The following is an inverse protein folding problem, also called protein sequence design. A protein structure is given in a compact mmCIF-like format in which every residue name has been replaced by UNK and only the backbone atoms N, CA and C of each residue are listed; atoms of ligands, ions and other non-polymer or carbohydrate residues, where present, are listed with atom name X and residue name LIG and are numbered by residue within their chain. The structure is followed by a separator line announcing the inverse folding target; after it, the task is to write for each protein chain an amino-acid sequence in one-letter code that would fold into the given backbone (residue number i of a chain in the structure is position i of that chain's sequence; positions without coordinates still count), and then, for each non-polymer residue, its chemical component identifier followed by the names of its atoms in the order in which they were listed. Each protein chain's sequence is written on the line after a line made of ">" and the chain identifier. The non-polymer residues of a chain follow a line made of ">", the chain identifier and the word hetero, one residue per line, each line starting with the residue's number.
data_IF_566539490435
#
_entry.id   IF_566539490435
#
_cell.length_a   1.000
_cell.length_b   1.000
_cell.length_c   1.000
_cell.angle_alpha   90.00
_cell.angle_beta   90.00
_cell.angle_gamma   90.00
#
_symmetry.space_group_name_H-M   'P 1'
#
loop_
_entity.id
_entity.type
_entity.pdbx_description
1 polymer ?
#
# COMPACT_ATOMS: atom_id res chain seq x y z
N UNK A 1 12.50 10.51 19.14
CA UNK A 1 11.28 10.97 18.04
C UNK A 1 10.38 9.59 18.15
N UNK A 2 9.64 9.53 18.96
CA UNK A 2 8.49 8.44 19.20
C UNK A 2 7.72 8.60 17.98
N UNK A 3 7.71 7.61 17.00
CA UNK A 3 6.99 7.54 15.70
C UNK A 3 5.62 7.58 16.33
N UNK A 4 4.69 8.80 16.33
CA UNK A 4 2.80 8.96 16.62
C UNK A 4 2.58 8.16 15.70
N UNK A 5 1.34 7.17 15.58
CA UNK A 5 0.37 6.78 15.16
C UNK A 5 -0.25 7.44 13.52
N UNK A 6 0.81 7.48 12.38
CA UNK A 6 0.45 8.19 11.06
C UNK A 6 -1.04 7.38 10.46
N UNK A 7 -1.93 8.48 9.72
CA UNK A 7 -2.93 7.47 9.01
C UNK A 7 -3.09 8.38 7.45
N UNK A 8 -3.34 7.31 6.77
CA UNK A 8 -3.71 7.69 5.26
C UNK A 8 -4.58 7.18 4.95
N UNK A 9 -5.68 7.30 4.17
CA UNK A 9 -6.93 6.08 3.67
C UNK A 9 -7.19 5.41 4.97
N UNK A 10 -7.24 4.30 3.93
CA UNK A 10 -7.27 2.65 4.82
C UNK A 10 -6.07 2.30 5.20
N UNK A 11 -5.08 2.69 5.56
CA UNK A 11 -3.78 2.17 5.60
C UNK A 11 -3.49 2.95 6.88
N UNK A 12 -2.89 2.69 7.86
CA UNK A 12 -2.06 3.55 9.24
C UNK A 12 -0.66 2.80 9.82
N UNK A 13 0.26 3.45 10.19
CA UNK A 13 1.28 2.90 10.75
C UNK A 13 1.43 3.04 12.07
N UNK A 14 1.91 2.36 12.90
CA UNK A 14 1.76 2.07 14.55
C UNK A 14 3.38 2.60 14.79
N UNK A 15 3.34 2.87 15.90
CA UNK A 15 4.78 3.19 16.01
C UNK A 15 5.48 2.09 16.83
N UNK A 16 5.81 0.66 16.44
CA UNK A 16 7.21 -0.15 16.67
C UNK A 16 7.51 -0.58 14.86
N UNK A 17 6.40 0.43 13.87
CA UNK A 17 7.10 0.21 12.14
C UNK A 17 5.63 -0.67 11.89
N UNK A 18 4.82 -1.43 12.18
CA UNK A 18 3.67 -2.55 12.29
C UNK A 18 2.57 -1.16 11.25
N UNK A 19 2.31 -1.94 9.64
CA UNK A 19 0.98 -1.45 9.08
C UNK A 19 0.01 -2.20 9.45
N UNK A 20 -1.09 -1.20 9.35
CA UNK A 20 -2.78 -2.14 9.69
C UNK A 20 -3.40 -1.35 8.73
N UNK A 21 -4.00 -2.25 8.01
CA UNK A 21 -4.90 -2.25 6.38
C UNK A 21 -5.94 -3.23 6.17
N UNK A 22 -6.62 -2.98 5.20
CA UNK A 22 -7.34 -4.07 4.80
C UNK A 22 -6.96 -5.73 4.65
N UNK A 23 -7.36 -6.42 5.67
CA UNK A 23 -6.62 -7.79 5.94
C UNK A 23 -6.55 -8.51 4.69
N UNK A 24 -7.43 -8.77 4.12
CA UNK A 24 -7.19 -9.26 2.51
C UNK A 24 -5.65 -8.93 1.68
N UNK A 25 -5.48 -7.31 2.00
CA UNK A 25 -4.49 -7.44 1.09
C UNK A 25 -3.18 -7.29 1.66
N UNK A 26 -3.00 -7.17 3.50
CA UNK A 26 -2.01 -6.74 4.09
C UNK A 26 -1.27 -8.84 3.91
N UNK A 27 -2.21 -9.58 4.32
CA UNK A 27 -2.05 -11.31 4.06
C UNK A 27 -1.55 -11.53 2.64
N UNK A 28 -1.46 -10.89 1.38
CA UNK A 28 -1.64 -11.05 0.18
C UNK A 28 0.39 -11.10 0.01
N UNK A 29 0.36 -11.66 -1.14
CA UNK A 29 1.52 -11.21 -1.91
C UNK A 29 1.88 -10.42 -2.56
N UNK A 30 0.62 -9.62 -2.94
CA UNK A 30 0.53 -8.34 -3.45
C UNK A 30 1.32 -7.10 -2.82
N UNK A 31 0.51 -7.63 -1.19
CA UNK A 31 1.37 -6.39 -0.42
C UNK A 31 2.99 -6.46 0.01
N UNK A 32 3.62 -8.33 0.32
CA UNK A 32 4.66 -8.41 0.15
C UNK A 32 5.54 -7.76 -0.45
N UNK A 33 5.30 -7.89 -2.00
CA UNK A 33 5.91 -7.32 -3.37
C UNK A 33 5.70 -6.01 -3.35
N UNK A 34 4.89 -5.63 -2.89
CA UNK A 34 5.03 -3.91 -2.87
C UNK A 34 6.29 -3.44 -1.55
N UNK A 35 6.30 -3.77 -0.22
CA UNK A 35 6.94 -3.58 0.61
C UNK A 35 8.73 -3.85 0.64
N UNK A 36 8.46 -5.10 -0.62
CA UNK A 36 10.31 -5.35 -0.89
C UNK A 36 10.56 -4.26 -1.80
N UNK A 37 9.60 -3.78 -2.73
CA UNK A 37 9.87 -2.54 -3.65
C UNK A 37 10.29 -1.56 -2.74
N UNK A 38 9.70 -1.34 -2.05
CA UNK A 38 9.99 0.51 -0.81
C UNK A 38 11.48 0.28 -0.09
N UNK A 39 11.48 -1.10 0.21
CA UNK A 39 12.76 -1.58 0.81
C UNK A 39 13.45 -1.33 -0.34
N UNK A 40 13.95 -1.92 -1.36
CA UNK A 40 15.04 -2.04 -2.24
C UNK A 40 14.64 -0.40 -2.94
N UNK A 41 13.73 0.57 -3.03
CA UNK A 41 14.46 1.71 -3.08
C UNK A 41 13.53 1.82 -4.15
N UNK A 42 13.16 0.93 -5.01
CA UNK A 42 12.21 0.55 -6.36
C UNK A 42 11.16 1.21 -6.70
N UNK A 43 10.00 1.32 -5.32
CA UNK A 43 8.64 2.01 -5.48
C UNK A 43 8.68 3.19 -5.65
N UNK A 44 8.00 3.44 -7.49
CA UNK A 44 7.72 4.80 -8.31
C UNK A 44 7.09 5.40 -6.99
N UNK A 45 6.01 5.07 -6.80
CA UNK A 45 5.22 6.25 -6.14
C UNK A 45 5.50 6.61 -4.79
N UNK A 46 6.19 5.86 -3.75
CA UNK A 46 7.12 5.80 -2.40
C UNK A 46 8.03 7.20 -3.25
N UNK A 47 8.77 6.92 -4.33
CA UNK A 47 9.68 7.80 -4.64
C UNK A 47 9.08 9.47 -5.45
N UNK A 48 8.32 9.00 -6.11
CA UNK A 48 7.49 10.24 -6.57
C UNK A 48 6.81 11.02 -5.05
N UNK A 49 6.21 10.49 -4.24
CA UNK A 49 5.08 10.99 -3.11
C UNK A 49 6.84 11.82 -1.97
N UNK A 50 7.50 10.94 -1.83
CA UNK A 50 8.91 11.43 -0.86
C UNK A 50 9.23 12.99 -1.44
N UNK A 51 9.46 12.84 -2.65
CA UNK A 51 9.70 13.51 -3.89
C UNK A 51 8.81 15.28 -4.10
N UNK A 52 7.80 14.98 -3.90
CA UNK A 52 6.78 16.21 -4.29
C UNK A 52 5.67 16.42 -2.77
N UNK A 53 5.88 15.44 -2.09
CA UNK A 53 4.53 16.16 -1.33
C UNK A 53 5.06 16.75 0.60
N UNK A 54 6.60 16.66 0.27
CA UNK A 54 7.02 17.35 1.70
C UNK A 54 7.48 16.23 2.87
N UNK A 55 8.14 15.70 2.39
CA UNK A 55 9.06 15.04 3.65
C UNK A 55 8.72 13.98 4.47
N UNK A 56 7.59 13.60 4.46
CA UNK A 56 7.07 12.45 5.64
C UNK A 56 7.74 11.07 4.57
N UNK A 57 8.49 10.54 4.93
CA UNK A 57 8.85 8.72 4.30
C UNK A 57 7.59 8.26 4.91
N UNK A 58 7.08 8.30 6.28
CA UNK A 58 5.89 7.42 6.36
C UNK A 58 4.71 7.83 5.85
N UNK A 59 4.32 9.21 5.25
CA UNK A 59 3.01 9.30 4.73
C UNK A 59 3.02 9.08 2.79
N UNK A 60 4.41 8.72 2.70
CA UNK A 60 4.86 8.41 1.37
C UNK A 60 4.21 6.51 1.38
N UNK A 61 5.07 6.39 2.34
CA UNK A 61 4.85 4.70 2.29
C UNK A 61 2.92 4.34 2.08
N UNK A 62 2.30 5.19 2.91
CA UNK A 62 1.18 5.15 3.15
C UNK A 62 0.16 5.04 2.07
N UNK A 63 0.82 6.32 1.30
CA UNK A 63 0.51 6.77 -0.11
C UNK A 63 0.47 5.40 -1.01
N UNK A 64 1.87 5.01 -1.13
CA UNK A 64 2.43 3.68 -2.07
C UNK A 64 1.18 2.59 -1.57
N UNK A 65 0.69 2.40 -0.64
CA UNK A 65 -0.01 0.76 -0.08
C UNK A 65 -1.55 1.57 -0.67
N UNK A 66 -1.94 3.18 -0.51
CA UNK A 66 -3.71 2.75 -1.05
C UNK A 66 -3.46 2.75 -2.10
N UNK A 67 -2.02 3.07 -3.12
CA UNK A 67 -2.44 3.11 -4.34
C UNK A 67 -2.38 2.02 -5.30
N UNK A 68 -1.83 1.21 -4.70
CA UNK A 68 -1.24 -0.75 -4.73
C UNK A 68 -2.67 -1.25 -4.11
N UNK A 69 -3.07 -1.13 -3.27
CA UNK A 69 -4.27 -1.05 -2.80
C UNK A 69 -5.82 -1.20 -3.97
N UNK A 70 -5.66 -0.23 -4.60
CA UNK A 70 -6.78 0.39 -5.64
C UNK A 70 -6.26 -0.49 -6.72
N UNK A 71 -5.15 -1.22 -6.91
CA UNK A 71 -4.99 -1.52 -8.17
C UNK A 71 -4.99 -3.32 -7.93
N UNK A 72 -5.33 -3.95 -6.82
CA UNK A 72 -5.32 -5.21 -6.32
C UNK A 72 -6.65 -4.93 -5.78
N UNK A 73 -7.64 -4.04 -5.54
CA UNK A 73 -8.90 -4.04 -5.80
C UNK A 73 -9.73 -4.22 -6.97
N UNK A 74 -9.07 -3.09 -8.19
CA UNK A 74 -9.56 -3.48 -9.20
C UNK A 74 -9.01 -4.60 -9.74
N UNK A 75 -7.60 -5.70 -9.80
CA UNK A 75 -7.70 -6.48 -10.33
C UNK A 75 -8.60 -7.56 -9.87
N UNK A 76 -9.07 -7.70 -8.24
CA UNK A 76 -10.12 -8.88 -8.40
C UNK A 76 -11.32 -8.46 -8.99
N UNK A 77 -12.08 -7.15 -8.99
CA UNK A 77 -13.35 -7.19 -9.63
C UNK A 77 -12.83 -7.88 -11.09
N UNK A 78 -12.03 -7.28 -11.97
CA UNK A 78 -11.91 -7.96 -13.11
C UNK A 78 -11.90 -9.72 -13.27
N UNK A 79 -10.97 -9.78 -12.09
CA UNK A 79 -11.08 -11.49 -12.29
C UNK A 79 -12.63 -12.25 -12.07
N UNK A 80 -13.63 -11.66 -10.60
CA UNK A 80 -14.83 -12.05 -10.58
C UNK A 80 -15.40 -12.10 -11.94
N UNK A 81 -15.44 -10.62 -12.74
CA UNK A 81 -16.36 -10.68 -13.70
C UNK A 81 -16.14 -11.63 -15.19
N UNK A 82 -14.83 -11.85 -15.12
CA UNK A 82 -14.04 -13.03 -16.07
C UNK A 82 -14.89 -14.36 -15.28
N UNK A 83 -14.68 -14.83 -14.56
CA UNK A 83 -14.68 -15.96 -14.30
C UNK A 83 -16.59 -16.04 -13.92
N UNK A 84 -18.00 -14.88 -13.87
CA UNK A 84 -18.59 -14.67 -13.51
C UNK A 84 -19.54 -14.81 -15.42
N UNK A 85 -18.58 -14.34 -16.21
CA UNK A 85 -19.26 -14.59 -17.48
C UNK A 85 -18.66 -16.18 -18.09
N UNK A 86 -18.35 -17.37 -16.99
CA UNK A 86 -17.76 -18.42 -17.80
C UNK A 86 -18.88 -19.11 -16.94
N UNK A 87 -20.46 -19.42 -16.81
CA UNK A 87 -21.43 -19.70 -16.00
C UNK A 87 -22.87 -19.27 -16.69
#
# INVERSE_FOLDING_TARGET
>A
MTMKRVTSGDFTLVSDGTVIGPKDYIESEWYERRIARIEAGTDAVFNYATQNEGQDPVRAILVSLQTHYAEFCGWRRTQAMVRGSER
#
